data_IF_852621701900
#
_entry.id   IF_852621701900
#
_cell.length_a   1.000
_cell.length_b   1.000
_cell.length_c   1.000
_cell.angle_alpha   90.00
_cell.angle_beta   90.00
_cell.angle_gamma   90.00
#
_symmetry.space_group_name_H-M   'P 1'
#
loop_
_entity.id
_entity.type
_entity.pdbx_description
1 polymer ?
#
# COMPACT_ATOMS: atom_id res chain seq x y z
N UNK A 1 -8.20 -40.41 33.22
CA UNK A 1 -8.88 -39.14 32.43
C UNK A 1 -7.54 -38.83 31.73
N UNK A 2 -6.91 -37.94 32.50
CA UNK A 2 -5.52 -37.55 32.29
C UNK A 2 -4.19 -37.73 30.94
N UNK A 3 -3.87 -39.41 31.40
CA UNK A 3 -3.37 -39.94 30.39
C UNK A 3 -3.50 -40.19 28.87
N UNK A 4 -5.00 -40.79 29.08
CA UNK A 4 -5.23 -40.78 27.47
C UNK A 4 -5.57 -39.33 27.01
N UNK A 5 -5.81 -38.02 27.61
CA UNK A 5 -5.92 -36.52 26.48
C UNK A 5 -4.43 -37.00 26.39
N UNK A 6 -3.39 -36.65 26.70
CA UNK A 6 -1.73 -36.80 26.89
C UNK A 6 -1.99 -37.47 25.14
N UNK A 7 -2.02 -38.95 25.20
CA UNK A 7 -1.98 -39.78 23.89
C UNK A 7 -2.47 -39.29 22.94
N UNK A 8 -3.83 -39.21 23.28
CA UNK A 8 -4.77 -38.60 21.76
C UNK A 8 -3.87 -36.73 21.50
N UNK A 9 -3.44 -35.94 22.37
CA UNK A 9 -2.60 -34.77 21.87
C UNK A 9 -1.78 -35.59 20.82
N UNK A 10 -1.33 -36.62 21.60
CA UNK A 10 0.87 -37.26 20.67
C UNK A 10 -0.09 -37.77 19.27
N UNK A 11 -1.30 -38.00 19.24
CA UNK A 11 -1.88 -38.77 17.64
C UNK A 11 -2.48 -37.82 16.63
N UNK A 12 -2.57 -36.53 17.14
CA UNK A 12 -2.98 -35.71 16.23
C UNK A 12 -2.17 -34.94 15.13
N UNK A 13 -2.41 -35.57 13.73
CA UNK A 13 -1.60 -35.61 12.65
C UNK A 13 -1.95 -33.83 11.96
N UNK A 14 -1.17 -33.03 11.33
CA UNK A 14 -1.22 -31.96 10.04
C UNK A 14 -2.68 -32.53 9.51
N UNK A 15 -3.62 -31.46 10.04
CA UNK A 15 -4.85 -31.09 9.48
C UNK A 15 -4.82 -30.99 8.18
N UNK A 16 -5.12 -31.55 6.94
CA UNK A 16 -4.75 -31.70 5.32
C UNK A 16 -5.86 -30.76 4.81
N UNK A 17 -5.81 -29.67 4.94
CA UNK A 17 -6.42 -28.66 4.50
C UNK A 17 -6.64 -28.13 3.15
N UNK A 18 -7.42 -28.59 2.37
CA UNK A 18 -6.79 -28.55 0.64
C UNK A 18 -6.21 -26.80 0.18
N UNK A 19 -5.41 -26.92 -0.31
CA UNK A 19 -4.54 -25.66 -0.60
C UNK A 19 -5.60 -25.30 -1.47
N UNK A 20 -6.37 -25.31 -2.14
CA UNK A 20 -7.45 -24.46 -2.42
C UNK A 20 -8.16 -23.51 -1.43
N UNK A 21 -8.08 -23.64 -0.28
CA UNK A 21 -8.45 -22.75 0.99
C UNK A 21 -7.75 -21.21 0.82
N UNK A 22 -6.03 -21.18 0.72
CA UNK A 22 -5.00 -20.46 1.07
C UNK A 22 -5.43 -19.96 -0.88
N UNK A 23 -6.00 -20.36 -1.74
CA UNK A 23 -5.82 -19.58 -3.28
C UNK A 23 -7.06 -18.86 -3.73
N UNK A 24 -7.94 -18.63 -2.10
CA UNK A 24 -8.31 -17.20 -2.31
C UNK A 24 -7.60 -16.15 -1.49
N UNK A 25 -6.66 -16.18 -0.83
CA UNK A 25 -5.88 -15.77 0.07
C UNK A 25 -4.61 -14.83 -1.45
N UNK A 26 -4.95 -15.44 -2.69
CA UNK A 26 -3.75 -14.94 -3.38
C UNK A 26 -4.55 -14.08 -4.46
N UNK A 27 -5.74 -13.65 -3.72
CA UNK A 27 -6.60 -12.95 -4.92
C UNK A 27 -6.07 -11.66 -4.95
N UNK A 28 -6.94 -10.98 -6.58
CA UNK A 28 -6.38 -9.63 -7.14
C UNK A 28 -6.09 -8.81 -6.59
N UNK A 29 -6.67 -8.68 -5.39
CA UNK A 29 -6.81 -7.29 -4.05
C UNK A 29 -5.47 -6.44 -4.45
N UNK A 30 -3.96 -7.69 -4.37
CA UNK A 30 -2.22 -6.94 -3.94
C UNK A 30 -1.99 -6.49 -4.94
N UNK A 31 -2.74 -7.19 -6.56
CA UNK A 31 -2.19 -6.46 -7.73
C UNK A 31 -2.88 -5.45 -8.17
N UNK A 32 -3.86 -4.93 -7.70
CA UNK A 32 -4.70 -3.91 -7.93
C UNK A 32 -4.22 -2.76 -6.93
N UNK A 33 -4.04 -3.27 -5.58
CA UNK A 33 -3.39 -2.31 -4.67
C UNK A 33 -2.14 -1.52 -5.56
N UNK A 34 -1.50 -2.74 -5.80
CA UNK A 34 0.20 -2.18 -6.67
C UNK A 34 -0.24 -1.41 -7.70
N UNK A 35 -0.92 -1.66 -8.88
CA UNK A 35 -0.85 -1.05 -9.50
C UNK A 35 -1.71 0.61 -9.18
N UNK A 36 -2.69 0.96 -8.14
CA UNK A 36 -3.12 1.82 -7.81
C UNK A 36 -1.96 2.97 -7.62
N UNK A 37 -1.11 2.26 -6.72
CA UNK A 37 0.22 2.88 -5.95
C UNK A 37 1.00 3.62 -7.30
N UNK A 38 0.76 2.66 -8.53
CA UNK A 38 1.95 3.26 -9.38
C UNK A 38 1.45 3.71 -10.25
N UNK A 39 0.02 3.56 -10.36
CA UNK A 39 -0.77 5.40 -11.28
C UNK A 39 -0.27 6.26 -10.67
N UNK A 40 -0.73 6.34 -9.42
CA UNK A 40 -0.39 7.18 -8.41
C UNK A 40 0.77 8.61 -8.46
N UNK A 41 1.45 7.34 -8.52
CA UNK A 41 2.87 8.05 -8.64
C UNK A 41 3.28 8.59 -9.90
N UNK A 42 2.79 8.04 -11.22
CA UNK A 42 3.26 8.25 -12.28
C UNK A 42 2.39 9.83 -12.43
N UNK A 43 1.25 10.08 -12.18
CA UNK A 43 0.31 10.93 -12.73
C UNK A 43 1.12 12.33 -11.94
N UNK A 44 1.39 11.97 -10.06
CA UNK A 44 2.42 12.88 -9.50
C UNK A 44 3.62 13.17 -10.35
N UNK A 45 4.71 12.24 -10.90
CA UNK A 45 5.67 12.82 -11.47
C UNK A 45 5.69 13.68 -12.47
N UNK A 46 4.34 13.39 -13.39
CA UNK A 46 3.98 13.64 -14.71
C UNK A 46 3.64 15.43 -14.14
N UNK A 47 2.62 15.60 -13.70
CA UNK A 47 2.17 16.67 -12.87
C UNK A 47 3.25 17.72 -12.23
N UNK A 48 4.47 16.75 -11.71
CA UNK A 48 5.78 17.99 -11.33
C UNK A 48 6.13 17.93 -12.36
N UNK A 49 6.60 17.48 -13.67
CA UNK A 49 7.04 17.72 -14.62
C UNK A 49 6.64 18.71 -15.66
N UNK A 50 5.47 18.66 -15.49
CA UNK A 50 4.89 19.82 -16.20
C UNK A 50 4.37 20.99 -15.99
N UNK A 51 4.51 21.04 -14.29
CA UNK A 51 4.01 22.61 -13.99
C UNK A 51 5.84 23.13 -13.64
N UNK A 52 6.86 22.19 -13.36
CA UNK A 52 8.26 23.21 -13.87
C UNK A 52 8.42 23.66 -15.65
N UNK A 53 8.18 23.06 -16.18
CA UNK A 53 7.75 24.01 -17.81
C UNK A 53 6.80 25.04 -17.63
N UNK A 54 5.98 25.58 -16.64
CA UNK A 54 5.01 26.55 -16.21
C UNK A 54 5.58 27.50 -15.47
N UNK A 55 6.20 27.02 -14.49
CA UNK A 55 7.17 28.04 -13.61
C UNK A 55 8.34 28.47 -13.35
N UNK A 56 9.08 28.34 -14.92
CA UNK A 56 9.99 28.84 -15.36
C UNK A 56 10.18 30.45 -15.96
N UNK A 57 8.47 30.95 -15.82
CA UNK A 57 8.02 32.27 -16.26
C UNK A 57 7.39 33.37 -15.53
N UNK A 58 7.32 32.92 -13.68
CA UNK A 58 7.44 34.22 -12.91
C UNK A 58 8.76 34.57 -12.07
N UNK A 59 9.02 35.84 -12.24
CA UNK A 59 9.78 36.43 -11.40
C UNK A 59 8.90 36.72 -9.78
N UNK A 60 9.84 35.98 -8.78
CA UNK A 60 9.52 35.98 -7.47
C UNK A 60 9.36 38.25 -7.49
N UNK A 61 8.58 38.74 -7.48
CA UNK A 61 8.19 39.83 -7.20
C UNK A 61 6.73 39.42 -6.14
N UNK A 62 7.49 40.46 -4.63
CA UNK A 62 6.38 40.38 -3.65
C UNK A 62 7.04 40.76 -2.31
N UNK A 63 7.90 41.99 -3.05
CA UNK A 63 7.85 43.25 -1.76
C UNK A 63 6.83 43.58 -1.16
N UNK A 64 6.60 42.91 0.56
CA UNK A 64 4.98 43.79 1.24
C UNK A 64 6.11 44.15 2.48
N UNK A 65 6.76 44.97 2.50
CA UNK A 65 7.05 46.05 3.92
C UNK A 65 5.40 46.26 3.94
N UNK A 66 5.48 46.76 5.41
CA UNK A 66 4.29 47.63 5.70
C UNK A 66 3.03 47.40 6.06
N UNK A 67 2.36 46.79 7.09
CA UNK A 67 1.42 47.59 7.81
C UNK A 67 1.39 47.51 9.32
N UNK A 68 2.27 48.39 10.29
CA UNK A 68 2.10 48.53 11.40
C UNK A 68 0.51 49.18 11.94
N UNK A 69 -0.06 48.80 12.86
CA UNK A 69 -0.87 48.94 13.99
C UNK A 69 -0.93 48.43 15.58
#
# INVERSE_FOLDING_TARGET
>A
MRPILAVLLLAAGPAAAHPGHLAGVAGHDHWVAGAAIGLAIALGLWGALKGRESKAEEPEEAEAEEQSA
#
